data_IF_343103728091
#
_entry.id   IF_343103728091
#
_cell.length_a   1.000
_cell.length_b   1.000
_cell.length_c   1.000
_cell.angle_alpha   90.00
_cell.angle_beta   90.00
_cell.angle_gamma   90.00
#
_symmetry.space_group_name_H-M   'P 1'
#
loop_
_entity.id
_entity.type
_entity.pdbx_description
1 polymer ?
#
# COMPACT_ATOMS: atom_id res chain seq x y z
N UNK A 1 -20.47 10.95 -19.56
CA UNK A 1 -19.40 10.51 -18.62
C UNK A 1 -20.98 10.51 -17.29
N UNK A 2 -20.53 8.91 -17.17
CA UNK A 2 -21.77 8.58 -15.51
C UNK A 2 -21.02 8.33 -14.92
N UNK A 3 -21.31 8.44 -13.37
CA UNK A 3 -20.48 8.73 -12.47
C UNK A 3 -19.53 7.46 -11.96
N UNK A 4 -20.43 6.38 -12.32
CA UNK A 4 -18.80 4.93 -12.23
C UNK A 4 -17.73 5.41 -13.57
N UNK A 5 -17.87 6.00 -14.27
CA UNK A 5 -16.77 6.20 -15.00
C UNK A 5 -15.40 7.08 -14.47
N UNK A 6 -16.53 8.59 -14.40
CA UNK A 6 -16.11 9.49 -13.12
C UNK A 6 -15.05 9.07 -11.99
N UNK A 7 -15.48 8.10 -11.35
CA UNK A 7 -14.84 7.38 -10.13
C UNK A 7 -13.92 6.57 -10.67
N UNK A 8 -13.86 5.83 -11.37
CA UNK A 8 -13.20 4.99 -12.24
C UNK A 8 -11.30 6.02 -12.29
N UNK A 9 -11.84 6.92 -13.34
CA UNK A 9 -10.84 8.49 -13.45
C UNK A 9 -9.99 8.58 -12.22
N UNK A 10 -11.58 9.05 -11.12
CA UNK A 10 -10.61 9.65 -9.77
C UNK A 10 -9.94 8.82 -8.83
N UNK A 11 -10.18 7.53 -9.25
CA UNK A 11 -9.49 6.54 -8.06
C UNK A 11 -8.18 6.58 -7.42
N UNK A 12 -7.30 6.41 -8.86
CA UNK A 12 -6.23 6.07 -9.01
C UNK A 12 -5.07 7.39 -8.61
N UNK A 13 -6.16 8.65 -7.97
CA UNK A 13 -5.61 10.19 -7.58
C UNK A 13 -5.93 10.17 -6.41
N UNK A 14 -7.13 9.51 -5.86
CA UNK A 14 -7.36 9.47 -4.14
C UNK A 14 -6.55 8.26 -3.95
N UNK A 15 -5.73 7.28 -4.05
CA UNK A 15 -4.99 6.18 -3.70
C UNK A 15 -3.96 6.77 -3.60
N UNK A 16 -3.18 7.83 -4.65
CA UNK A 16 -2.09 8.43 -4.79
C UNK A 16 -1.89 9.66 -3.46
N UNK A 17 -2.96 10.46 -3.21
CA UNK A 17 -3.46 11.16 -2.26
C UNK A 17 -3.13 10.45 -0.83
N UNK A 18 -3.74 9.22 -0.96
CA UNK A 18 -4.02 8.51 0.50
C UNK A 18 -2.22 8.08 0.61
N UNK A 19 -1.64 7.62 -0.34
CA UNK A 19 -0.09 7.35 -0.07
C UNK A 19 0.69 8.33 0.69
N UNK A 20 0.75 9.58 0.64
CA UNK A 20 1.00 10.74 0.61
C UNK A 20 0.92 10.61 2.19
N UNK A 21 -0.35 10.63 2.63
CA UNK A 21 -0.82 10.71 3.98
C UNK A 21 0.21 9.86 4.62
N UNK A 22 -0.40 8.54 4.44
CA UNK A 22 0.66 6.87 4.70
C UNK A 22 2.17 7.65 4.82
N UNK A 23 2.83 7.89 3.90
CA UNK A 23 4.36 8.00 4.33
C UNK A 23 4.71 8.85 5.38
N UNK A 24 3.65 10.40 5.29
CA UNK A 24 3.95 11.35 6.43
C UNK A 24 3.93 10.27 7.23
N UNK A 25 2.65 9.70 7.81
CA UNK A 25 2.74 8.54 8.92
C UNK A 25 3.54 7.82 9.39
N UNK A 26 3.69 7.21 8.31
CA UNK A 26 4.96 5.73 8.76
C UNK A 26 6.36 6.92 8.84
N UNK A 27 6.84 7.87 8.40
CA UNK A 27 7.70 8.82 8.62
C UNK A 27 7.79 9.14 10.22
N UNK A 28 6.94 9.86 10.84
CA UNK A 28 6.77 10.34 12.05
C UNK A 28 6.21 8.88 13.13
N UNK A 29 6.00 8.17 12.61
CA UNK A 29 6.07 6.94 13.54
C UNK A 29 7.58 6.27 13.42
N UNK A 30 7.91 5.60 12.52
CA UNK A 30 9.32 5.55 12.74
C UNK A 30 10.85 6.55 13.43
N UNK A 31 10.10 7.70 13.56
CA UNK A 31 11.15 9.02 13.90
C UNK A 31 11.21 8.61 15.43
N UNK A 32 10.00 8.16 16.13
CA UNK A 32 9.79 7.70 17.53
C UNK A 32 10.73 6.85 17.91
N UNK A 33 11.60 7.95 18.89
CA UNK A 33 13.02 7.21 19.74
C UNK A 33 12.46 6.65 20.90
N UNK A 34 11.04 6.09 21.25
CA UNK A 34 10.61 5.05 22.31
C UNK A 34 10.73 3.83 22.15
N UNK A 35 11.13 3.13 22.67
CA UNK A 35 11.80 1.95 22.38
C UNK A 35 10.56 0.92 22.78
N UNK A 36 9.65 1.37 23.47
CA UNK A 36 8.37 0.70 24.08
C UNK A 36 6.72 0.53 23.15
N UNK A 37 7.40 0.88 21.78
CA UNK A 37 6.66 1.46 20.37
C UNK A 37 7.05 -0.70 19.99
N UNK A 38 5.95 -0.75 19.87
CA UNK A 38 6.62 -2.51 19.05
C UNK A 38 6.58 -2.14 17.61
N UNK A 39 7.74 -1.87 16.98
CA UNK A 39 7.58 -1.50 15.58
C UNK A 39 7.83 -2.27 14.67
N UNK A 40 7.81 -3.25 14.68
CA UNK A 40 8.08 -4.67 14.14
C UNK A 40 6.73 -5.18 13.02
N UNK A 41 5.64 -4.77 13.51
CA UNK A 41 4.71 -4.99 12.92
C UNK A 41 4.68 -3.87 11.87
N UNK A 42 4.82 -2.70 12.00
CA UNK A 42 4.68 -1.60 11.62
C UNK A 42 5.64 -1.77 10.26
N UNK A 43 6.69 -1.98 10.34
CA UNK A 43 7.68 -2.31 8.96
C UNK A 43 7.19 -2.88 8.13
N UNK A 44 6.07 -4.22 8.02
CA UNK A 44 5.68 -5.32 7.43
C UNK A 44 4.44 -4.37 6.99
N UNK A 45 3.79 -3.30 7.75
CA UNK A 45 2.19 -2.32 6.70
C UNK A 45 3.26 -1.76 5.98
N UNK A 46 4.88 -0.75 6.32
CA UNK A 46 5.10 -0.30 5.43
C UNK A 46 5.39 -0.67 4.30
N UNK A 47 6.04 -2.20 4.53
CA UNK A 47 6.37 -3.11 3.33
C UNK A 47 5.16 -3.30 2.01
N UNK A 48 4.21 -3.48 2.54
CA UNK A 48 2.59 -3.34 1.82
C UNK A 48 2.36 -2.42 1.21
N UNK A 49 2.38 -1.01 2.37
CA UNK A 49 2.41 -0.11 1.57
C UNK A 49 2.99 0.44 0.31
N UNK A 50 4.56 0.49 0.33
CA UNK A 50 5.79 0.28 -0.97
C UNK A 50 5.27 -0.44 -2.32
N UNK A 51 4.66 -1.87 -1.64
CA UNK A 51 4.50 -2.17 -3.09
C UNK A 51 2.92 -2.16 -3.56
N UNK A 52 2.00 -1.29 -2.76
CA UNK A 52 1.10 -0.96 -3.06
C UNK A 52 1.22 0.23 -4.05
N UNK A 53 1.98 0.93 -3.79
CA UNK A 53 2.84 2.57 -4.03
C UNK A 53 3.29 1.64 -5.85
N UNK A 54 3.80 0.84 -5.96
CA UNK A 54 4.59 0.18 -6.73
C UNK A 54 3.40 0.14 -7.73
N UNK A 55 2.68 -1.03 -7.35
CA UNK A 55 1.18 -1.32 -8.50
C UNK A 55 0.92 -0.17 -8.92
N UNK A 56 0.49 0.92 -7.75
CA UNK A 56 -0.49 1.96 -8.69
C UNK A 56 0.45 2.92 -9.42
N UNK A 57 1.63 2.89 -9.49
CA UNK A 57 2.61 3.69 -10.04
C UNK A 57 2.46 2.79 -11.87
N UNK A 58 2.67 1.50 -11.61
CA UNK A 58 2.68 0.82 -12.76
C UNK A 58 1.40 1.50 -13.35
N UNK A 59 -0.08 1.34 -12.76
CA UNK A 59 -1.62 0.89 -12.74
C UNK A 59 -1.54 2.52 -13.38
N UNK A 60 -0.91 3.79 -12.91
CA UNK A 60 -1.06 5.16 -13.58
C UNK A 60 -0.42 4.93 -15.34
N UNK A 61 1.18 4.44 -14.94
CA UNK A 61 1.65 4.28 -16.23
C UNK A 61 1.22 3.42 -17.28
N UNK A 62 0.43 2.39 -17.33
CA UNK A 62 -0.22 1.92 -18.08
C UNK A 62 -1.55 2.77 -18.56
N UNK A 63 -2.12 3.24 -17.80
CA UNK A 63 -3.41 4.32 -17.91
C UNK A 63 -2.86 5.74 -18.73
N UNK A 64 -1.93 5.90 -18.86
CA UNK A 64 -1.32 7.08 -20.07
C UNK A 64 -0.78 6.07 -21.16
N UNK A 65 -0.69 4.80 -21.42
CA UNK A 65 -0.17 4.15 -22.37
C UNK A 65 1.78 4.09 -22.71
N UNK A 66 2.07 4.44 -21.36
CA UNK A 66 3.41 4.67 -21.49
C UNK A 66 4.33 2.83 -21.04
N UNK A 67 3.43 1.85 -20.70
CA UNK A 67 3.91 0.99 -20.31
C UNK A 67 2.78 -0.51 -20.50
N UNK A 68 3.02 -1.27 -21.24
CA UNK A 68 2.04 -2.77 -22.19
C UNK A 68 2.62 -3.90 -21.17
N UNK A 69 2.41 -3.72 -19.84
CA UNK A 69 2.45 -4.74 -18.43
C UNK A 69 0.89 -5.27 -18.67
N UNK A 70 0.78 -6.69 -18.67
CA UNK A 70 -0.61 -7.57 -18.66
C UNK A 70 -0.98 -7.62 -17.11
N UNK A 71 -2.17 -7.52 -16.94
CA UNK A 71 -3.53 -6.80 -15.74
C UNK A 71 -3.09 -8.21 -14.48
N UNK A 72 -2.57 -9.40 -15.01
CA UNK A 72 -2.51 -10.25 -14.04
C UNK A 72 -1.24 -9.54 -13.19
N UNK A 73 -0.15 -9.01 -13.46
CA UNK A 73 0.83 -8.30 -12.40
C UNK A 73 -0.13 -8.12 -11.10
N UNK A 74 -1.12 -7.14 -11.13
CA UNK A 74 -1.94 -6.65 -10.18
C UNK A 74 -2.53 -7.59 -9.31
N UNK A 75 -2.88 -8.47 -9.53
CA UNK A 75 -2.96 -9.57 -8.72
C UNK A 75 -2.08 -10.49 -7.66
N UNK A 76 -0.75 -10.34 -8.67
CA UNK A 76 0.02 -10.49 -8.09
C UNK A 76 0.93 -9.77 -6.83
N UNK A 77 0.78 -8.25 -7.16
CA UNK A 77 0.89 -7.28 -5.88
C UNK A 77 0.33 -7.70 -4.85
N UNK A 78 -1.70 -7.61 -5.73
CA UNK A 78 -2.31 -7.69 -4.23
C UNK A 78 -2.45 -8.92 -3.53
N UNK A 79 -2.08 -10.51 -3.99
CA UNK A 79 -1.63 -11.25 -2.77
C UNK A 79 -0.44 -11.31 -1.77
N UNK A 80 0.69 -10.30 -2.25
CA UNK A 80 1.68 -9.73 -2.01
C UNK A 80 1.16 -9.13 -0.61
N UNK A 81 0.74 -8.09 -0.57
CA UNK A 81 0.11 -7.17 0.03
C UNK A 81 -0.82 -7.79 0.87
N UNK A 82 -1.74 -8.59 0.96
CA UNK A 82 -2.40 -9.75 1.68
C UNK A 82 -1.76 -10.53 2.40
N UNK A 83 -0.46 -10.95 1.90
CA UNK A 83 0.27 -12.13 3.06
C UNK A 83 1.07 -10.90 3.56
N UNK A 84 1.59 -10.03 3.58
CA UNK A 84 2.36 -9.25 4.38
C UNK A 84 1.09 -8.49 5.46
N UNK A 85 -0.13 -8.37 5.13
CA UNK A 85 -0.95 -8.00 5.99
C UNK A 85 -1.11 -9.52 7.12
N UNK A 86 -1.26 -10.25 6.62
CA UNK A 86 -1.97 -11.74 7.10
C UNK A 86 -0.68 -11.88 8.40
N UNK A 87 0.20 -11.97 7.61
CA UNK A 87 1.53 -12.12 8.46
C UNK A 87 1.94 -11.03 9.91
N UNK A 88 1.65 -9.69 9.09
CA UNK A 88 1.14 -8.68 10.56
C UNK A 88 0.46 -8.96 11.88
N UNK A 89 -0.97 -9.44 11.50
CA UNK A 89 -1.87 -10.19 12.59
C UNK A 89 -1.13 -10.91 13.21
N UNK A 90 -0.82 -12.07 12.26
CA UNK A 90 0.20 -13.21 12.99
C UNK A 90 1.10 -13.12 14.04
N UNK A 91 2.56 -11.86 13.66
CA UNK A 91 2.82 -11.34 14.44
C UNK A 91 2.24 -10.64 15.75
N UNK A 92 1.30 -9.53 15.66
CA UNK A 92 0.49 -8.86 16.86
C UNK A 92 -0.29 -9.95 17.88
N UNK A 93 -0.49 -10.97 17.14
CA UNK A 93 -1.28 -12.37 17.97
C UNK A 93 -0.43 -12.69 18.86
N UNK A 94 0.91 -13.01 18.39
CA UNK A 94 2.19 -13.70 19.41
C UNK A 94 2.84 -12.76 20.21
N UNK A 95 2.47 -11.14 20.15
CA UNK A 95 2.88 -10.55 20.81
C UNK A 95 1.66 -9.83 22.21
N UNK A 96 0.60 -10.30 21.97
CA UNK A 96 -0.55 -10.19 22.81
C UNK A 96 -0.49 -11.10 23.53
N UNK A 97 0.00 -12.38 23.21
CA UNK A 97 -0.20 -13.56 24.38
C UNK A 97 0.46 -13.58 25.42
#
# INVERSE_FOLDING_TARGET
MNAVEALAIAAPFYNLAMVVVMLYLFGKLFALKDKKVFLRPWYFVFAAVVVFIIEEVITILRAAKVVDITLHINGFFELLIISLFIYTLLILKEHTR
#
